data_IF_450786901764
#
_entry.id   IF_450786901764
#
_cell.length_a   1.000
_cell.length_b   1.000
_cell.length_c   1.000
_cell.angle_alpha   90.00
_cell.angle_beta   90.00
_cell.angle_gamma   90.00
#
_symmetry.space_group_name_H-M   'P 1'
#
loop_
_entity.id
_entity.type
_entity.pdbx_description
1 polymer ?
#
# COMPACT_ATOMS: atom_id res chain seq x y z
N UNK A 1 -19.59 50.17 -12.05
CA UNK A 1 -19.86 49.09 -11.88
C UNK A 1 -20.90 48.04 -11.36
N UNK A 2 -22.16 47.53 -11.70
CA UNK A 2 -22.92 47.25 -11.14
C UNK A 2 -22.98 45.77 -11.41
N UNK A 3 -23.06 44.58 -10.50
CA UNK A 3 -22.93 43.67 -11.46
C UNK A 3 -24.36 43.20 -11.45
N UNK A 4 -25.02 42.01 -12.21
CA UNK A 4 -26.37 41.46 -12.92
C UNK A 4 -26.65 40.51 -11.66
N UNK A 5 -27.90 40.83 -10.99
CA UNK A 5 -28.51 39.73 -9.93
C UNK A 5 -28.92 38.56 -11.19
N UNK A 6 -28.86 37.38 -10.83
CA UNK A 6 -29.25 35.95 -11.37
C UNK A 6 -29.89 35.33 -10.06
N UNK A 7 -31.49 34.87 -10.36
CA UNK A 7 -31.82 34.61 -9.36
C UNK A 7 -31.30 32.87 -9.20
N UNK A 8 -31.72 32.34 -7.96
CA UNK A 8 -31.66 30.96 -7.53
C UNK A 8 -32.91 30.64 -6.67
N UNK A 9 -33.55 30.05 -7.55
CA UNK A 9 -34.66 29.54 -7.19
C UNK A 9 -35.44 28.49 -8.08
N UNK A 10 -35.10 27.41 -8.21
CA UNK A 10 -35.89 26.02 -8.20
C UNK A 10 -34.88 25.03 -7.45
N UNK A 11 -36.22 24.52 -6.68
CA UNK A 11 -35.79 23.34 -5.82
C UNK A 11 -36.84 21.87 -7.02
N UNK A 12 -35.29 21.16 -6.64
CA UNK A 12 -35.41 19.98 -7.20
C UNK A 12 -35.01 18.86 -5.79
N UNK A 13 -36.62 18.71 -5.32
CA UNK A 13 -36.48 17.47 -4.89
C UNK A 13 -36.33 16.04 -5.78
N UNK A 14 -35.59 15.27 -5.24
CA UNK A 14 -35.42 14.09 -5.74
C UNK A 14 -34.88 12.88 -4.25
N UNK A 15 -35.85 12.93 -3.78
CA UNK A 15 -35.79 11.68 -3.09
C UNK A 15 -36.25 10.64 -3.38
N UNK A 16 -35.38 9.24 -3.65
CA UNK A 16 -35.43 7.83 -3.96
C UNK A 16 -34.52 7.85 -5.09
N UNK A 17 -34.57 6.50 -5.32
CA UNK A 17 -34.24 5.24 -4.11
C UNK A 17 -32.82 4.12 -4.45
N UNK A 18 -32.86 3.68 -3.57
CA UNK A 18 -32.04 2.18 -3.70
C UNK A 18 -30.37 2.18 -3.38
N UNK A 19 -30.22 1.51 -2.06
CA UNK A 19 -29.33 1.00 -1.94
C UNK A 19 -28.55 0.27 -2.65
N UNK A 20 -27.63 0.32 -2.90
CA UNK A 20 -26.91 -1.18 -3.47
C UNK A 20 -25.25 -0.96 -2.52
N UNK A 21 -25.74 -1.90 -2.03
CA UNK A 21 -24.74 -2.67 -0.65
C UNK A 21 -23.52 -2.77 -1.48
N UNK A 22 -22.30 -1.64 -1.44
CA UNK A 22 -20.69 -2.30 -1.82
C UNK A 22 -20.10 -2.60 -0.93
N UNK A 23 -20.93 -3.58 0.41
CA UNK A 23 -20.18 -4.57 0.79
C UNK A 23 -20.63 -5.99 0.56
N UNK A 24 -19.58 -6.78 0.38
CA UNK A 24 -19.48 -8.14 0.16
C UNK A 24 -20.62 -8.92 0.85
N UNK A 25 -21.69 -9.37 0.34
CA UNK A 25 -22.75 -10.01 1.02
C UNK A 25 -22.27 -11.06 2.06
N UNK A 26 -22.92 -10.96 2.93
CA UNK A 26 -23.02 -12.20 4.34
C UNK A 26 -22.75 -13.22 3.55
N UNK A 27 -21.78 -14.16 4.03
CA UNK A 27 -21.80 -15.28 3.44
C UNK A 27 -22.86 -16.66 3.36
N UNK A 28 -23.70 -17.35 2.77
CA UNK A 28 -24.23 -18.10 2.62
C UNK A 28 -24.25 -19.03 3.62
N UNK A 29 -25.61 -19.47 4.44
CA UNK A 29 -25.34 -20.66 5.28
C UNK A 29 -24.80 -21.76 4.44
N UNK A 30 -25.12 -22.40 3.09
CA UNK A 30 -24.31 -22.78 2.29
C UNK A 30 -22.69 -22.68 2.37
N UNK A 31 -21.66 -21.40 2.85
CA UNK A 31 -20.50 -21.29 2.75
C UNK A 31 -20.21 -21.68 3.90
N UNK A 32 -21.07 -21.57 5.09
CA UNK A 32 -20.60 -21.17 6.71
C UNK A 32 -20.95 -22.96 6.93
N UNK A 33 -21.28 -23.46 6.63
CA UNK A 33 -21.75 -25.31 6.71
C UNK A 33 -20.60 -25.83 6.07
N UNK A 34 -20.15 -25.45 4.95
CA UNK A 34 -18.98 -25.80 4.31
C UNK A 34 -17.56 -25.43 4.98
N UNK A 35 -17.34 -24.23 5.19
CA UNK A 35 -16.12 -23.58 6.13
C UNK A 35 -16.58 -24.42 7.09
N UNK A 36 -17.01 -24.80 7.82
CA UNK A 36 -17.42 -25.59 9.28
C UNK A 36 -17.77 -27.19 9.59
N UNK A 37 -18.20 -27.44 8.72
CA UNK A 37 -18.92 -29.21 8.84
C UNK A 37 -18.17 -29.47 7.77
N UNK A 38 -17.58 -29.47 7.10
CA UNK A 38 -16.91 -30.44 5.83
C UNK A 38 -15.26 -30.70 6.17
N UNK A 39 -14.58 -29.93 7.15
CA UNK A 39 -12.95 -30.03 7.87
C UNK A 39 -13.47 -31.35 8.86
N UNK A 40 -12.63 -32.78 8.61
CA UNK A 40 -12.66 -32.99 10.01
C UNK A 40 -11.87 -32.07 11.20
N UNK A 41 -11.73 -32.11 12.09
CA UNK A 41 -11.27 -31.62 12.85
C UNK A 41 -9.70 -32.11 13.27
N UNK A 42 -9.10 -31.25 12.01
CA UNK A 42 -7.39 -31.96 11.82
C UNK A 42 -6.87 -31.76 13.06
N UNK A 43 -5.78 -31.96 13.68
CA UNK A 43 -5.16 -31.88 14.69
C UNK A 43 -4.43 -30.55 14.19
N UNK A 44 -3.92 -29.06 14.24
CA UNK A 44 -3.36 -28.43 14.13
C UNK A 44 -1.56 -28.91 13.42
N UNK A 45 -1.53 -29.10 12.09
CA UNK A 45 -0.11 -29.60 11.73
C UNK A 45 0.69 -29.08 12.40
N UNK A 46 2.26 -29.92 13.36
CA UNK A 46 3.14 -29.85 13.84
C UNK A 46 4.03 -28.54 13.11
N UNK A 47 4.83 -27.83 13.42
CA UNK A 47 5.72 -26.86 12.24
C UNK A 47 6.42 -27.81 11.45
N UNK A 48 6.73 -28.55 11.81
CA UNK A 48 7.79 -29.83 11.33
C UNK A 48 6.54 -30.12 10.18
N UNK A 49 5.80 -30.70 10.40
CA UNK A 49 4.47 -31.03 9.05
C UNK A 49 4.21 -30.02 8.01
N UNK A 50 3.71 -28.52 8.66
CA UNK A 50 3.67 -27.46 7.93
C UNK A 50 4.76 -26.93 6.83
N UNK A 51 5.94 -27.24 7.37
CA UNK A 51 7.29 -26.61 6.52
C UNK A 51 7.41 -27.91 5.49
N UNK A 52 6.78 -29.27 5.76
CA UNK A 52 6.91 -30.59 4.69
C UNK A 52 5.58 -30.81 3.97
N UNK A 53 4.68 -29.68 3.80
CA UNK A 53 3.09 -30.01 3.38
C UNK A 53 3.78 -28.76 1.87
N UNK A 54 3.27 -29.73 0.64
CA UNK A 54 3.89 -29.17 -0.51
C UNK A 54 2.69 -28.15 -0.33
N UNK A 55 3.53 -26.99 -1.35
CA UNK A 55 2.43 -25.74 -1.76
C UNK A 55 1.04 -26.63 -2.13
N UNK A 56 0.10 -26.06 -1.51
CA UNK A 56 -1.43 -26.26 -1.91
C UNK A 56 -1.49 -26.52 -3.73
N UNK A 57 -1.64 -27.64 -4.06
CA UNK A 57 -1.67 -27.55 -6.02
C UNK A 57 -2.62 -26.61 -6.20
N UNK A 58 -3.80 -25.96 -4.80
CA UNK A 58 -4.93 -24.45 -5.55
C UNK A 58 -3.77 -23.60 -5.75
N UNK A 59 -3.55 -23.58 -7.17
CA UNK A 59 -2.78 -22.72 -7.67
C UNK A 59 -3.51 -21.09 -7.13
N UNK A 60 -2.45 -20.26 -6.69
CA UNK A 60 -2.92 -18.97 -6.01
C UNK A 60 -4.07 -18.12 -6.91
N UNK A 61 -5.29 -18.16 -6.24
CA UNK A 61 -6.40 -17.86 -7.22
C UNK A 61 -6.31 -16.05 -7.64
N UNK A 62 -5.81 -16.09 -8.72
CA UNK A 62 -5.46 -15.00 -9.82
C UNK A 62 -6.35 -14.19 -9.40
N UNK A 63 -5.50 -13.13 -8.18
CA UNK A 63 -6.12 -12.17 -8.47
C UNK A 63 -6.15 -10.72 -9.25
N UNK A 64 -7.25 -11.19 -10.18
CA UNK A 64 -7.20 -10.31 -11.24
C UNK A 64 -8.68 -9.46 -10.84
N UNK A 65 -8.60 -8.25 -9.94
CA UNK A 65 -9.78 -7.35 -9.82
C UNK A 65 -10.07 -6.55 -11.30
N UNK A 66 -11.75 -6.97 -11.56
CA UNK A 66 -12.30 -6.24 -12.53
C UNK A 66 -12.09 -4.46 -12.57
N UNK A 67 -12.15 -3.89 -11.36
CA UNK A 67 -11.57 -2.43 -11.30
C UNK A 67 -10.57 -2.53 -9.88
N UNK A 68 -9.90 -1.27 -10.37
CA UNK A 68 -8.95 -0.97 -8.96
C UNK A 68 -9.73 -0.85 -7.54
N UNK A 69 -8.85 -1.33 -6.79
CA UNK A 69 -9.20 -1.57 -5.19
C UNK A 69 -8.94 -0.47 -4.50
N UNK A 70 -8.29 0.41 -4.91
CA UNK A 70 -7.94 1.61 -4.76
C UNK A 70 -8.02 2.74 -6.08
N UNK A 71 -8.65 4.03 -5.98
CA UNK A 71 -8.63 5.10 -6.79
C UNK A 71 -7.24 5.50 -7.40
N UNK A 72 -6.38 5.16 -6.88
CA UNK A 72 -4.58 5.10 -7.16
C UNK A 72 -4.38 3.94 -7.48
N UNK A 73 -3.17 4.12 -8.20
CA UNK A 73 -2.33 2.77 -8.97
C UNK A 73 -0.88 3.34 -7.84
N UNK A 74 -0.91 2.39 -7.60
CA UNK A 74 0.83 1.81 -6.95
C UNK A 74 1.83 2.25 -7.69
N UNK A 75 2.61 3.00 -7.90
CA UNK A 75 3.74 3.42 -8.52
C UNK A 75 4.96 2.74 -7.85
N UNK A 76 5.44 1.54 -8.78
CA UNK A 76 6.54 0.74 -8.49
C UNK A 76 7.49 1.08 -8.99
N UNK A 77 8.68 1.16 -7.75
CA UNK A 77 9.69 1.90 -8.14
C UNK A 77 10.77 0.66 -8.86
N UNK A 78 11.55 0.68 -9.56
CA UNK A 78 12.45 -0.51 -10.06
C UNK A 78 13.60 -0.18 -9.19
N UNK A 79 14.38 -1.62 -8.70
CA UNK A 79 15.20 -1.58 -8.13
C UNK A 79 16.32 -0.89 -8.55
N UNK A 80 16.96 -0.54 -9.89
CA UNK A 80 17.71 0.51 -10.74
C UNK A 80 17.46 1.89 -10.19
N UNK A 81 15.91 1.98 -10.29
CA UNK A 81 15.79 3.42 -10.68
C UNK A 81 15.76 4.02 -8.88
N UNK A 82 15.55 3.32 -7.95
CA UNK A 82 15.68 3.05 -6.39
C UNK A 82 17.01 3.48 -5.82
N UNK A 83 17.96 2.74 -6.50
CA UNK A 83 19.62 2.70 -6.66
C UNK A 83 20.00 3.92 -6.87
N UNK A 84 19.35 4.58 -8.56
CA UNK A 84 20.17 5.71 -8.79
C UNK A 84 19.78 7.06 -8.32
N UNK A 85 18.28 7.01 -7.83
CA UNK A 85 17.69 7.80 -6.58
C UNK A 85 18.84 8.00 -5.08
N UNK A 86 18.91 6.86 -4.55
CA UNK A 86 19.70 7.00 -3.61
C UNK A 86 21.37 7.48 -3.75
N UNK A 87 21.60 6.77 -4.97
CA UNK A 87 23.29 7.49 -5.10
C UNK A 87 23.16 9.22 -5.35
N UNK A 88 22.22 9.50 -6.07
CA UNK A 88 21.97 10.88 -6.13
C UNK A 88 21.56 11.87 -5.14
N UNK A 89 20.89 10.94 -4.41
CA UNK A 89 20.37 11.64 -3.09
C UNK A 89 21.78 12.18 -2.01
N UNK A 90 22.50 11.27 -1.70
CA UNK A 90 23.84 10.41 -0.94
C UNK A 90 24.91 11.63 -1.83
N UNK A 91 24.88 11.87 -3.00
CA UNK A 91 26.05 12.92 -3.52
C UNK A 91 25.87 13.99 -3.06
N UNK A 92 24.10 14.54 -3.19
CA UNK A 92 23.57 15.58 -3.25
C UNK A 92 23.86 15.96 -1.80
N UNK A 93 23.95 15.32 -0.47
CA UNK A 93 24.04 15.56 0.86
C UNK A 93 25.45 15.80 1.37
N UNK A 94 26.22 14.83 0.62
CA UNK A 94 27.81 15.36 0.92
C UNK A 94 27.81 16.78 -0.15
N UNK A 95 27.43 17.00 -0.86
CA UNK A 95 27.79 18.20 -1.42
C UNK A 95 27.08 19.54 -0.79
N UNK A 96 25.81 19.31 -0.30
CA UNK A 96 25.59 20.30 0.62
C UNK A 96 26.85 20.81 2.05
N UNK A 97 26.84 18.96 2.14
CA UNK A 97 28.05 19.39 3.80
C UNK A 97 29.32 19.82 3.48
N UNK A 98 29.55 20.08 2.51
CA UNK A 98 30.93 20.53 1.83
C UNK A 98 30.58 22.00 1.70
N UNK A 99 29.55 22.45 1.70
CA UNK A 99 29.49 23.58 2.33
C UNK A 99 29.41 24.31 3.09
N UNK A 100 29.77 26.04 3.19
CA UNK A 100 30.13 26.46 4.22
C UNK A 100 29.10 26.89 5.00
N UNK A 101 28.52 26.30 6.00
CA UNK A 101 27.09 25.94 6.62
C UNK A 101 26.81 26.77 7.83
N UNK A 102 26.42 27.39 8.42
CA UNK A 102 26.11 27.92 9.92
C UNK A 102 25.91 26.80 10.47
N UNK A 103 26.40 26.85 12.02
CA UNK A 103 26.22 25.17 12.97
C UNK A 103 25.01 25.10 13.30
N UNK A 104 23.74 25.60 13.24
CA UNK A 104 22.35 24.99 12.92
C UNK A 104 22.05 23.87 11.75
N UNK A 105 22.69 24.78 10.70
CA UNK A 105 22.20 24.18 9.15
C UNK A 105 23.56 22.91 9.03
N UNK A 106 24.59 23.23 9.22
CA UNK A 106 25.14 21.87 9.63
C UNK A 106 25.02 20.28 10.25
N UNK A 107 24.54 21.07 11.37
CA UNK A 107 23.45 19.83 12.27
C UNK A 107 22.92 19.29 11.74
N UNK A 108 21.80 19.87 10.91
CA UNK A 108 20.41 19.43 9.93
C UNK A 108 21.09 18.52 8.69
N UNK A 109 22.01 19.08 8.18
CA UNK A 109 23.07 18.33 6.84
C UNK A 109 23.46 17.44 7.04
N UNK A 110 23.76 17.17 8.23
CA UNK A 110 24.57 15.57 8.74
C UNK A 110 23.26 14.94 9.15
N UNK A 111 22.44 15.03 9.34
CA UNK A 111 21.30 14.40 9.75
C UNK A 111 20.51 13.87 8.75
N UNK A 112 20.95 14.61 7.55
CA UNK A 112 20.15 14.26 6.54
C UNK A 112 20.98 13.07 5.49
N UNK A 113 22.71 13.68 6.03
CA UNK A 113 23.37 12.44 5.52
C UNK A 113 23.13 10.99 5.97
N UNK A 114 22.73 11.15 7.38
CA UNK A 114 22.64 9.88 7.83
C UNK A 114 21.81 9.37 7.76
N UNK A 115 20.64 10.12 7.32
CA UNK A 115 19.04 9.45 7.11
C UNK A 115 19.68 8.72 5.52
N UNK A 116 20.38 9.39 4.67
CA UNK A 116 19.92 8.66 3.27
C UNK A 116 20.66 7.72 3.41
N UNK A 117 21.96 7.53 3.75
CA UNK A 117 22.66 6.61 4.28
C UNK A 117 22.23 5.16 5.15
N UNK A 118 21.21 5.19 6.30
CA UNK A 118 20.68 4.19 7.02
C UNK A 118 19.35 3.54 6.28
N UNK A 119 18.91 4.24 5.22
CA UNK A 119 17.90 3.72 4.81
C UNK A 119 18.46 2.54 3.49
N UNK A 120 19.65 2.45 3.44
CA UNK A 120 20.35 1.43 2.60
C UNK A 120 20.02 0.04 3.41
N UNK A 121 19.32 -0.66 3.77
CA UNK A 121 19.27 -1.72 3.91
C UNK A 121 20.55 -2.63 3.88
N UNK A 122 20.86 -2.69 5.06
CA UNK A 122 22.29 -3.73 4.97
C UNK A 122 21.82 -5.31 4.62
N UNK A 123 22.69 -5.57 3.30
CA UNK A 123 22.21 -6.97 2.56
C UNK A 123 21.70 -8.25 2.97
N UNK A 124 21.00 -8.84 2.81
CA UNK A 124 20.65 -10.72 2.65
C UNK A 124 21.50 -11.26 3.39
N UNK A 125 21.66 -11.63 4.32
CA UNK A 125 22.40 -13.17 4.27
C UNK A 125 22.32 -14.38 3.50
N UNK A 126 23.57 -14.85 2.89
CA UNK A 126 23.31 -15.99 1.87
C UNK A 126 22.38 -17.65 2.35
#
# INVERSE_FOLDING_TARGET
MQPPSTDFSQSESSEESSNSSDGTPPPTQQELEQNTSRRPLLTAPSFAQFALQSPSSVAPGLLQPKKAILPTEIQEISAEEFGRSIEAATRSAEEILALKLPRSCKRVAEKLALSITACKRSKPVP
#
